data_IF_886984576559
#
_entry.id   IF_886984576559
#
_cell.length_a   1.000
_cell.length_b   1.000
_cell.length_c   1.000
_cell.angle_alpha   90.00
_cell.angle_beta   90.00
_cell.angle_gamma   90.00
#
_symmetry.space_group_name_H-M   'P 1'
#
loop_
_entity.id
_entity.type
_entity.pdbx_description
1 polymer ?
#
# COMPACT_ATOMS: atom_id res chain seq x y z
N UNK A 1 -6.12 -7.35 -9.39
CA UNK A 1 -6.01 -5.74 -8.80
C UNK A 1 -5.65 -5.28 -9.60
N UNK A 2 -6.56 -3.72 -9.40
CA UNK A 2 -6.18 -2.83 -10.33
C UNK A 2 -5.31 -1.46 -9.18
N UNK A 3 -4.19 -1.60 -9.49
CA UNK A 3 -3.30 -1.00 -8.83
C UNK A 3 -3.88 0.69 -9.07
N UNK A 4 -3.54 1.33 -7.73
CA UNK A 4 -4.49 2.41 -7.03
C UNK A 4 -3.14 3.64 -7.83
N UNK A 5 -3.89 5.02 -8.13
CA UNK A 5 -3.07 6.06 -8.37
C UNK A 5 -3.65 6.91 -7.74
N UNK A 6 -2.14 7.57 -6.99
CA UNK A 6 -2.26 8.56 -5.61
C UNK A 6 -1.49 9.93 -6.29
N UNK A 7 -2.04 11.05 -6.63
CA UNK A 7 -0.87 11.92 -6.58
C UNK A 7 -0.54 12.85 -5.42
N UNK A 8 1.02 13.11 -5.23
CA UNK A 8 1.62 13.60 -3.93
C UNK A 8 3.00 14.58 -4.42
N UNK A 9 2.65 16.18 -4.44
CA UNK A 9 3.37 17.12 -4.89
C UNK A 9 3.35 16.93 -6.09
N UNK A 10 4.41 16.91 -6.99
CA UNK A 10 4.54 16.94 -8.71
C UNK A 10 4.68 15.63 -8.95
N UNK A 11 4.69 14.41 -7.96
CA UNK A 11 4.28 13.19 -8.37
C UNK A 11 3.61 12.10 -8.45
N UNK A 12 3.15 11.30 -9.32
CA UNK A 12 2.38 10.37 -9.47
C UNK A 12 2.85 8.91 -8.92
N UNK A 13 2.47 8.50 -7.85
CA UNK A 13 2.20 7.04 -7.67
C UNK A 13 1.33 6.15 -8.02
N UNK A 14 1.87 4.62 -7.92
CA UNK A 14 1.51 3.86 -7.85
C UNK A 14 1.27 3.02 -6.61
N UNK A 15 0.02 2.18 -6.49
CA UNK A 15 0.29 1.61 -5.06
C UNK A 15 -0.77 0.51 -5.15
N UNK A 16 0.27 -0.94 -5.07
CA UNK A 16 -0.48 -2.20 -4.77
C UNK A 16 -0.12 -2.75 -3.41
N UNK A 17 -1.58 -3.79 -3.04
CA UNK A 17 -2.37 -4.09 -2.21
C UNK A 17 -1.66 -5.62 -1.76
N UNK A 18 -0.57 -5.41 -1.01
CA UNK A 18 -0.19 -7.17 -1.45
C UNK A 18 -0.27 -7.82 0.16
N UNK A 19 -0.61 -8.83 -0.27
CA UNK A 19 -1.08 -9.71 1.33
C UNK A 19 0.71 -10.35 1.66
N UNK A 20 1.04 -10.14 3.04
CA UNK A 20 1.88 -10.88 3.27
C UNK A 20 1.22 -11.65 4.45
N UNK A 21 2.00 -12.62 4.86
CA UNK A 21 1.71 -13.82 5.83
C UNK A 21 2.68 -13.75 7.01
N UNK A 22 2.29 -13.21 7.86
CA UNK A 22 3.58 -12.95 9.55
C UNK A 22 3.99 -14.51 10.22
N UNK A 23 5.28 -14.33 10.03
CA UNK A 23 5.49 -15.41 10.64
C UNK A 23 5.47 -16.05 12.06
N UNK A 24 4.98 -17.33 12.01
CA UNK A 24 4.52 -18.42 13.44
C UNK A 24 2.71 -17.74 13.88
N UNK A 25 1.93 -16.99 12.48
CA UNK A 25 1.03 -17.09 12.99
C UNK A 25 -0.08 -17.12 11.48
N UNK A 26 -1.26 -17.58 11.83
CA UNK A 26 -2.19 -18.07 10.79
C UNK A 26 -3.08 -16.30 9.71
N UNK A 27 -2.02 -15.32 11.04
CA UNK A 27 -2.47 -14.18 10.55
C UNK A 27 -2.05 -13.61 8.60
N UNK A 28 -2.60 -12.87 7.66
CA UNK A 28 -2.54 -11.90 6.19
C UNK A 28 -2.21 -10.56 6.97
N UNK A 29 -1.08 -9.98 7.17
CA UNK A 29 -0.82 -8.35 6.67
C UNK A 29 -0.86 -8.34 5.63
N UNK A 30 -2.09 -6.76 5.45
CA UNK A 30 -1.87 -5.88 4.36
C UNK A 30 -0.12 -5.09 4.37
N UNK A 31 0.77 -4.69 3.06
CA UNK A 31 1.90 -4.43 2.78
C UNK A 31 1.33 -3.42 1.72
N UNK A 32 1.57 -2.18 1.71
CA UNK A 32 1.71 -1.36 0.59
C UNK A 32 3.12 -1.36 -0.31
N UNK A 33 2.85 -1.49 -1.52
CA UNK A 33 4.21 -1.24 -2.70
C UNK A 33 3.55 0.10 -3.15
N UNK A 34 4.36 1.14 -2.61
CA UNK A 34 4.75 2.77 -3.20
C UNK A 34 5.59 2.41 -4.69
N UNK A 35 5.27 3.40 -5.77
CA UNK A 35 6.29 3.15 -7.00
C UNK A 35 6.08 4.25 -7.32
N UNK A 36 6.82 5.54 -7.75
CA UNK A 36 6.84 6.93 -8.27
C UNK A 36 6.61 6.42 -9.76
N UNK A 37 5.98 6.99 -10.47
CA UNK A 37 5.20 6.76 -12.06
C UNK A 37 6.84 7.71 -12.90
N UNK A 38 7.15 8.85 -12.07
CA UNK A 38 8.48 9.49 -13.04
C UNK A 38 9.48 8.63 -13.18
N UNK A 39 10.53 9.07 -14.33
CA UNK A 39 11.80 8.40 -14.45
C UNK A 39 12.55 8.73 -13.51
N UNK A 40 12.39 10.09 -12.67
CA UNK A 40 13.47 11.07 -12.62
C UNK A 40 14.39 10.31 -11.30
N UNK A 41 14.03 9.53 -10.14
CA UNK A 41 14.52 7.96 -9.85
C UNK A 41 13.23 7.48 -9.52
N UNK A 42 14.30 6.14 -9.74
CA UNK A 42 13.11 4.89 -9.16
C UNK A 42 12.96 4.88 -7.88
N UNK A 43 12.19 5.78 -7.33
CA UNK A 43 11.34 5.95 -5.40
C UNK A 43 10.40 4.68 -5.70
N UNK A 44 10.85 3.47 -4.76
CA UNK A 44 9.46 2.54 -4.84
C UNK A 44 10.18 1.99 -2.78
N UNK A 45 8.86 1.97 -2.56
CA UNK A 45 9.17 1.36 -0.91
C UNK A 45 8.40 0.65 -0.81
N UNK A 46 8.21 -0.40 0.20
CA UNK A 46 6.83 -1.17 0.71
C UNK A 46 6.60 -0.50 2.02
N UNK A 47 5.74 -0.63 2.61
CA UNK A 47 5.47 -0.29 3.83
C UNK A 47 4.30 -0.99 4.68
N UNK A 48 4.19 -1.55 5.82
CA UNK A 48 2.91 -2.40 6.20
C UNK A 48 2.08 -1.54 6.80
N UNK A 49 0.72 -1.98 6.24
CA UNK A 49 -0.54 -0.84 6.66
C UNK A 49 -1.53 -1.62 7.88
N UNK A 50 -1.83 -1.34 9.06
CA UNK A 50 -2.30 -1.70 10.08
C UNK A 50 -3.55 -2.29 10.08
N UNK A 51 -3.74 -2.93 8.98
CA UNK A 51 -4.72 -4.20 8.85
C UNK A 51 -4.28 -5.66 8.86
N UNK A 52 -5.08 -6.33 8.93
CA UNK A 52 -4.71 -7.75 9.02
C UNK A 52 -6.05 -8.79 9.14
N UNK A 53 -5.90 -9.73 8.85
CA UNK A 53 -6.98 -10.80 8.35
C UNK A 53 -6.63 -12.02 8.58
N UNK A 54 -7.63 -13.09 8.94
CA UNK A 54 -7.17 -14.88 8.71
C UNK A 54 -7.31 -15.47 7.47
N UNK A 55 -8.04 -14.81 6.49
CA UNK A 55 -7.67 -14.55 4.82
C UNK A 55 -7.60 -13.80 4.54
N UNK A 56 -6.82 -14.16 2.95
CA UNK A 56 -5.86 -13.45 1.83
C UNK A 56 -7.13 -12.67 1.67
N UNK A 57 -8.41 -13.49 1.45
CA UNK A 57 -9.78 -12.47 0.30
C UNK A 57 -10.20 -11.42 1.44
N UNK A 58 -10.54 -11.54 2.08
CA UNK A 58 -10.82 -10.53 3.51
C UNK A 58 -10.12 -9.31 3.82
N UNK A 59 -8.94 -9.58 3.68
CA UNK A 59 -7.67 -9.00 3.44
C UNK A 59 -7.95 -7.93 2.33
N UNK A 60 -8.00 -8.29 1.24
CA UNK A 60 -8.47 -7.38 0.00
C UNK A 60 -9.47 -6.73 -0.28
N UNK A 61 -11.19 -7.53 0.37
CA UNK A 61 -11.84 -6.63 0.43
C UNK A 61 -11.79 -5.69 1.19
N UNK A 62 -10.68 -5.65 2.52
CA UNK A 62 -11.03 -4.54 3.32
C UNK A 62 -9.94 -3.46 3.01
N UNK A 63 -8.78 -4.06 1.89
CA UNK A 63 -8.03 -3.08 1.43
C UNK A 63 -8.91 -1.87 0.49
N UNK A 64 -9.54 -2.63 -0.27
CA UNK A 64 -10.85 -2.01 -1.32
C UNK A 64 -11.37 -0.83 -0.64
N UNK A 65 -11.47 -0.95 0.66
CA UNK A 65 -12.49 0.38 1.34
C UNK A 65 -11.36 1.23 1.95
N UNK A 66 -10.01 1.14 1.77
CA UNK A 66 -8.84 2.35 2.13
C UNK A 66 -9.07 3.21 1.27
N UNK A 67 -9.61 4.48 1.87
CA UNK A 67 -9.50 5.60 1.30
C UNK A 67 -7.97 6.37 0.57
N UNK A 68 -8.96 6.97 -0.34
CA UNK A 68 -6.91 7.36 -0.98
C UNK A 68 -6.53 8.13 -0.23
N UNK A 69 -7.22 9.35 0.36
CA UNK A 69 -6.61 10.32 1.77
C UNK A 69 -5.57 9.38 2.64
N UNK A 70 -6.06 7.98 3.16
CA UNK A 70 -5.16 7.69 4.17
C UNK A 70 -4.07 7.08 3.32
N UNK A 71 -3.95 6.44 1.51
CA UNK A 71 -2.87 6.12 1.42
C UNK A 71 -1.65 7.36 0.89
N UNK A 72 -2.31 8.43 0.85
CA UNK A 72 -1.68 9.88 0.73
C UNK A 72 -0.91 10.12 1.71
N UNK A 73 -1.49 10.07 2.96
CA UNK A 73 -1.29 10.06 4.22
C UNK A 73 0.13 9.31 4.53
N UNK A 74 -0.13 7.63 4.25
CA UNK A 74 0.90 6.85 4.53
C UNK A 74 2.35 7.39 3.65
N UNK A 75 2.24 8.22 2.04
CA UNK A 75 3.07 8.16 1.48
C UNK A 75 4.01 9.33 1.90
N UNK A 76 3.09 10.78 2.48
CA UNK A 76 3.72 11.55 2.57
C UNK A 76 4.73 11.33 3.83
N UNK A 77 4.18 10.30 5.17
CA UNK A 77 4.81 10.41 6.33
C UNK A 77 6.06 9.09 5.97
N UNK A 78 6.34 8.96 4.74
CA UNK A 78 7.45 7.93 4.69
C UNK A 78 8.28 8.68 3.45
N UNK A 79 8.01 10.01 3.07
CA UNK A 79 8.98 11.11 2.47
C UNK A 79 9.16 11.48 3.29
N UNK A 80 8.40 12.45 3.97
CA UNK A 80 8.97 13.18 5.07
C UNK A 80 10.42 13.00 5.60
#
# INVERSE_FOLDING_TARGET
>A
MSWRVIAHGDQVWHVDAVAERRANTSAWQLVLSFRAASNSRRLSFWTPYPLEATSKSSLFIQAERIPDAALSQVLAERLA
#
